data_IF_791432559707
#
_entry.id   IF_791432559707
#
_cell.length_a   1.000
_cell.length_b   1.000
_cell.length_c   1.000
_cell.angle_alpha   90.00
_cell.angle_beta   90.00
_cell.angle_gamma   90.00
#
_symmetry.space_group_name_H-M   'P 1'
#
loop_
_entity.id
_entity.type
_entity.pdbx_description
1 polymer ?
#
# COMPACT_ATOMS: atom_id res chain seq x y z
N UNK A 1 13.25 -26.12 8.31
CA UNK A 1 13.07 -24.84 8.78
C UNK A 1 12.97 -23.86 7.54
N UNK A 2 12.93 -24.30 6.44
CA UNK A 2 12.33 -23.80 4.75
C UNK A 2 10.85 -23.02 4.93
N UNK A 3 9.82 -24.28 5.01
CA UNK A 3 8.76 -24.12 4.73
C UNK A 3 8.24 -22.64 5.66
N UNK A 4 8.23 -22.26 6.41
CA UNK A 4 7.82 -21.17 7.28
C UNK A 4 8.25 -20.03 6.79
N UNK A 5 9.41 -20.17 5.63
CA UNK A 5 10.32 -18.53 5.53
C UNK A 5 9.53 -18.21 4.07
N UNK A 6 8.75 -19.41 3.38
CA UNK A 6 8.47 -19.60 2.49
C UNK A 6 6.84 -18.56 2.39
N UNK A 7 6.04 -19.15 3.76
CA UNK A 7 4.48 -18.76 3.98
C UNK A 7 4.91 -17.37 4.35
N UNK A 8 5.94 -16.71 5.25
CA UNK A 8 6.11 -15.69 5.87
C UNK A 8 6.13 -14.71 4.33
N UNK A 9 7.29 -15.04 3.53
CA UNK A 9 7.41 -14.50 2.26
C UNK A 9 6.18 -14.24 1.29
N UNK A 10 5.23 -14.92 1.53
CA UNK A 10 3.80 -15.39 1.07
C UNK A 10 2.81 -14.16 1.37
N UNK A 11 2.48 -14.37 3.15
CA UNK A 11 2.29 -13.46 3.45
C UNK A 11 2.07 -11.99 3.21
N UNK A 12 3.54 -12.09 3.49
CA UNK A 12 3.74 -10.87 3.32
C UNK A 12 3.36 -9.97 1.75
N UNK A 13 3.23 -10.33 0.50
CA UNK A 13 3.08 -10.04 -0.81
C UNK A 13 1.31 -10.11 -0.25
N UNK A 14 0.96 -10.69 0.02
CA UNK A 14 -0.58 -10.74 0.19
C UNK A 14 -1.10 -9.98 1.08
N UNK A 15 -0.78 -9.31 2.11
CA UNK A 15 -0.59 -8.40 3.13
C UNK A 15 -0.51 -7.25 2.34
N UNK A 16 0.32 -6.73 1.66
CA UNK A 16 0.65 -5.55 1.25
C UNK A 16 -0.06 -5.11 -0.24
N UNK A 17 -1.01 -6.44 -0.97
CA UNK A 17 -2.59 -6.29 -1.57
C UNK A 17 -3.39 -5.61 -1.27
N UNK A 18 -3.52 -6.46 0.38
CA UNK A 18 -5.33 -6.12 1.16
C UNK A 18 -4.57 -4.81 1.38
N UNK A 19 -3.58 -4.18 2.09
CA UNK A 19 -3.12 -2.52 2.72
C UNK A 19 -3.47 -1.60 1.73
N UNK A 20 -3.32 -1.71 0.30
CA UNK A 20 -3.45 -1.18 -0.66
C UNK A 20 -4.35 -1.04 -1.05
N UNK A 21 -5.39 -2.08 -1.06
CA UNK A 21 -6.90 -2.00 -1.34
C UNK A 21 -7.74 -1.56 -0.38
N UNK A 22 -7.17 -1.65 1.09
CA UNK A 22 -7.65 -0.72 2.06
C UNK A 22 -7.60 0.40 1.83
N UNK A 23 -6.51 0.99 1.60
CA UNK A 23 -5.83 2.55 0.93
C UNK A 23 -6.84 2.93 -0.07
N UNK A 24 -7.00 2.41 -1.00
CA UNK A 24 -8.24 2.85 -2.25
C UNK A 24 -8.85 2.85 -1.73
N UNK A 25 -9.54 1.96 -1.00
CA UNK A 25 -11.63 2.21 -0.17
C UNK A 25 -11.54 3.12 -0.20
N UNK A 26 -10.55 3.27 1.55
CA UNK A 26 -11.00 4.41 2.28
C UNK A 26 -10.80 6.08 1.38
N UNK A 27 -9.85 6.15 0.36
CA UNK A 27 -10.02 7.09 -0.90
C UNK A 27 -10.67 7.50 -1.24
N UNK A 28 -11.56 6.48 -2.01
CA UNK A 28 -12.74 6.67 -2.38
C UNK A 28 -14.02 6.76 -1.62
N UNK A 29 -13.87 6.66 -0.50
CA UNK A 29 -15.12 6.73 0.67
C UNK A 29 -14.78 8.28 1.13
N UNK A 30 -13.87 8.72 0.84
CA UNK A 30 -13.05 10.26 1.51
C UNK A 30 -13.42 11.25 0.47
N UNK A 31 -13.55 10.96 -0.81
CA UNK A 31 -13.93 11.98 -2.07
C UNK A 31 -15.28 11.70 -2.31
N UNK A 32 -16.07 10.40 -2.00
CA UNK A 32 -16.94 9.98 -2.63
C UNK A 32 -17.12 10.04 -4.31
N UNK A 33 -15.84 8.97 -4.53
CA UNK A 33 -15.67 9.21 -5.60
C UNK A 33 -16.39 7.55 -6.75
N UNK A 34 -16.62 8.16 -8.06
CA UNK A 34 -17.63 6.73 -8.55
C UNK A 34 -16.40 5.67 -8.75
N UNK A 35 -16.95 4.57 -9.15
CA UNK A 35 -16.15 3.58 -9.17
C UNK A 35 -15.11 3.31 -10.63
N UNK A 36 -15.45 4.16 -11.40
CA UNK A 36 -15.09 4.46 -12.60
C UNK A 36 -14.03 5.26 -12.40
N UNK A 37 -13.83 5.67 -11.84
CA UNK A 37 -12.50 6.81 -11.57
C UNK A 37 -11.32 6.27 -11.03
N UNK A 38 -10.16 6.23 -12.44
CA UNK A 38 -9.17 5.35 -11.79
C UNK A 38 -8.41 5.78 -10.62
N UNK A 39 -8.04 5.32 -9.74
CA UNK A 39 -6.99 5.28 -8.89
C UNK A 39 -6.11 6.20 -8.84
N UNK A 40 -5.16 5.98 -9.86
CA UNK A 40 -4.31 7.33 -10.24
C UNK A 40 -4.50 8.56 -10.33
N UNK A 41 -6.01 8.69 -10.91
CA UNK A 41 -6.70 10.23 -10.48
C UNK A 41 -6.52 10.72 -9.41
N UNK A 42 -7.22 9.77 -8.35
CA UNK A 42 -7.45 9.95 -7.07
C UNK A 42 -5.68 10.20 -6.17
N UNK A 43 -5.37 9.59 -6.77
CA UNK A 43 -3.70 9.58 -5.74
C UNK A 43 -3.00 10.92 -6.26
N UNK A 44 -3.14 11.69 -7.85
CA UNK A 44 -2.50 12.86 -8.31
C UNK A 44 -3.33 14.09 -7.53
N UNK A 45 -5.13 14.09 -7.12
CA UNK A 45 -6.17 14.92 -6.73
C UNK A 45 -5.51 15.54 -5.42
N UNK A 46 -5.68 14.33 -4.42
CA UNK A 46 -4.91 14.08 -3.08
C UNK A 46 -3.39 13.93 -2.61
N UNK A 47 -3.00 14.20 -3.69
CA UNK A 47 -1.46 14.25 -3.61
C UNK A 47 -0.99 13.03 -2.56
N UNK A 48 -1.49 12.05 -2.69
CA UNK A 48 -1.64 10.82 -1.91
C UNK A 48 -0.84 10.02 -2.55
N UNK A 49 0.23 9.62 -1.78
CA UNK A 49 1.23 8.58 -2.21
C UNK A 49 0.93 6.81 -1.72
N UNK A 50 1.10 5.88 -3.00
CA UNK A 50 0.30 4.40 -2.26
C UNK A 50 1.12 3.98 -1.17
N UNK A 51 0.64 3.08 -0.28
CA UNK A 51 0.83 2.63 0.68
C UNK A 51 2.55 2.22 1.12
N UNK A 52 2.51 1.11 0.14
CA UNK A 52 3.46 -0.12 -0.45
C UNK A 52 5.06 1.29 -0.46
N UNK A 53 4.33 2.12 -1.39
CA UNK A 53 5.75 3.02 -1.62
C UNK A 53 6.27 3.98 -0.39
N UNK A 54 5.24 4.24 0.85
CA UNK A 54 4.91 5.59 1.45
C UNK A 54 6.02 3.72 2.84
N UNK A 55 5.75 2.74 3.23
CA UNK A 55 5.97 1.98 3.68
C UNK A 55 7.95 1.45 3.06
N UNK A 56 8.35 1.51 2.13
CA UNK A 56 9.38 1.26 1.44
C UNK A 56 10.62 3.03 1.76
N UNK A 57 9.82 3.93 1.90
CA UNK A 57 10.70 5.33 2.54
C UNK A 57 10.46 4.90 3.68
N UNK A 58 10.13 4.99 4.48
CA UNK A 58 9.97 4.78 5.86
C UNK A 58 10.64 3.91 6.56
N UNK A 59 10.69 2.44 5.93
CA UNK A 59 11.84 1.57 5.55
C UNK A 59 13.86 2.14 5.42
N UNK A 60 13.06 2.57 4.15
CA UNK A 60 14.39 3.19 3.79
C UNK A 60 15.15 4.20 4.94
N UNK A 61 14.68 5.11 5.33
CA UNK A 61 14.73 5.79 6.56
C UNK A 61 15.37 5.23 7.92
N UNK A 62 14.22 4.38 8.22
CA UNK A 62 14.48 3.62 9.54
C UNK A 62 15.91 2.85 9.23
N UNK A 63 16.48 1.75 8.63
CA UNK A 63 17.34 1.42 8.71
C UNK A 63 18.59 2.15 7.84
N UNK A 64 18.57 2.78 6.92
CA UNK A 64 19.70 4.10 7.16
C UNK A 64 19.96 4.63 8.11
N UNK A 65 19.29 4.90 9.15
CA UNK A 65 19.67 5.65 10.45
C UNK A 65 20.05 5.20 11.25
N UNK A 66 20.57 3.12 10.92
CA UNK A 66 21.08 2.36 11.77
C UNK A 66 22.60 2.04 11.38
#
# INVERSE_FOLDING_TARGET
>A
MTYAAVAWGYVSKTMKKRLQAQQNMALREAVDAPWYVPNRVLYDELRQVPVVIQMRERARKFFEKK
#
